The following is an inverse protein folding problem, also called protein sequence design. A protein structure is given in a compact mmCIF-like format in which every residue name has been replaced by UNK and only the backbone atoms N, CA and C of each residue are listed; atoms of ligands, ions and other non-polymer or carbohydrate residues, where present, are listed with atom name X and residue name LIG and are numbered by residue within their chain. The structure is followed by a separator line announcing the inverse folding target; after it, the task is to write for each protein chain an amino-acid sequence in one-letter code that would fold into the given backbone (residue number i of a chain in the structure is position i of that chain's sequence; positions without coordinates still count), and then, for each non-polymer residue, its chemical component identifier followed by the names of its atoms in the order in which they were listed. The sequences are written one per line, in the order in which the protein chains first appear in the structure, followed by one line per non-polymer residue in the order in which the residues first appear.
data_IF_089521826347
#
_entry.id   IF_089521826347
#
_cell.length_a   1.000
_cell.length_b   1.000
_cell.length_c   1.000
_cell.angle_alpha   90.00
_cell.angle_beta   90.00
_cell.angle_gamma   90.00
#
_symmetry.space_group_name_H-M   'P 1'
#
loop_
_entity.id
_entity.type
_entity.pdbx_description
1 polymer ?
#
# COMPACT_ATOMS: atom_id res chain seq x y z
N UNK A 1 11.59 9.85 19.96
CA UNK A 1 10.46 9.07 19.39
C UNK A 1 8.73 9.51 19.95
N UNK A 2 8.22 9.55 18.55
CA UNK A 2 6.90 9.51 18.56
C UNK A 2 6.25 8.40 19.55
N UNK A 3 5.90 8.22 20.39
CA UNK A 3 5.50 6.65 21.03
C UNK A 3 4.18 6.50 20.34
N UNK A 4 3.39 7.36 19.53
CA UNK A 4 1.97 6.88 18.61
C UNK A 4 2.46 5.96 17.79
N UNK A 5 3.95 6.31 16.89
CA UNK A 5 3.76 5.77 15.78
C UNK A 5 4.41 3.93 15.70
N UNK A 6 4.63 3.80 17.41
CA UNK A 6 4.41 2.40 17.89
C UNK A 6 3.56 1.73 18.03
N UNK A 7 2.36 2.39 18.53
CA UNK A 7 0.71 1.34 18.92
C UNK A 7 -0.24 1.61 17.80
N UNK A 8 0.38 2.00 16.31
CA UNK A 8 -0.78 1.19 15.27
C UNK A 8 -0.29 -0.09 15.28
N UNK A 9 -1.59 -0.43 14.46
CA UNK A 9 -1.69 -1.86 14.22
C UNK A 9 -2.08 -1.85 12.53
N UNK A 10 -1.65 -2.88 12.11
CA UNK A 10 -1.83 -3.29 10.95
C UNK A 10 -2.79 -4.65 10.15
N UNK A 11 -3.59 -5.40 9.37
CA UNK A 11 -3.37 -6.42 9.10
C UNK A 11 -2.58 -7.15 8.21
N UNK A 12 -2.22 -8.11 8.60
CA UNK A 12 -0.67 -9.13 7.77
C UNK A 12 -1.36 -10.21 7.88
N UNK A 13 -1.80 -10.77 6.95
CA UNK A 13 -1.89 -12.37 5.90
C UNK A 13 -3.30 -13.15 7.21
N UNK A 14 -4.31 -12.55 7.22
CA UNK A 14 -5.05 -13.01 8.13
C UNK A 14 -5.28 -12.44 9.70
N UNK A 15 -4.67 -11.97 10.17
CA UNK A 15 -4.13 -11.12 11.57
C UNK A 15 -4.29 -9.82 11.88
N UNK A 16 -5.13 -9.43 12.66
CA UNK A 16 -4.53 -7.58 12.92
C UNK A 16 -3.04 -8.04 14.08
N UNK A 17 -2.50 -7.32 13.37
CA UNK A 17 -0.80 -7.32 14.49
C UNK A 17 -0.58 -5.77 14.97
N UNK A 18 0.51 -5.72 15.72
CA UNK A 18 1.42 -4.74 15.86
C UNK A 18 2.01 -3.64 14.45
N UNK A 19 1.75 -2.60 13.97
CA UNK A 19 2.68 -1.94 12.51
C UNK A 19 3.89 -2.62 12.70
N UNK A 20 4.90 -2.56 13.59
CA UNK A 20 6.09 -2.60 14.15
C UNK A 20 6.73 -4.38 14.11
N UNK A 21 5.24 -5.27 14.03
CA UNK A 21 5.75 -6.51 13.71
C UNK A 21 5.48 -7.56 12.58
N UNK A 22 4.88 -6.43 11.56
CA UNK A 22 4.86 -6.35 10.58
C UNK A 22 5.95 -6.99 9.65
N UNK A 23 6.70 -8.29 9.24
CA UNK A 23 7.93 -9.18 8.58
C UNK A 23 7.59 -9.35 7.26
N UNK A 24 8.54 -8.72 6.38
CA UNK A 24 8.86 -9.32 5.00
C UNK A 24 9.96 -10.33 4.76
N UNK A 25 9.40 -11.47 4.29
CA UNK A 25 10.56 -12.47 4.08
C UNK A 25 11.41 -11.67 3.09
N UNK A 26 12.65 -11.81 3.01
CA UNK A 26 13.71 -11.16 1.85
C UNK A 26 13.75 -12.20 0.85
N UNK A 27 12.78 -13.37 0.59
CA UNK A 27 12.53 -13.94 -0.89
C UNK A 27 11.36 -13.61 -1.06
N UNK A 28 10.24 -12.67 -0.27
CA UNK A 28 8.73 -12.15 -0.98
C UNK A 28 9.10 -11.67 -2.27
N UNK A 29 8.61 -11.92 -3.05
CA UNK A 29 8.66 -11.61 -4.79
C UNK A 29 8.91 -9.96 -4.93
N UNK A 30 7.85 -9.45 -4.34
CA UNK A 30 7.35 -8.20 -4.23
C UNK A 30 9.41 -7.16 -3.95
N UNK A 31 9.34 -7.90 -2.60
CA UNK A 31 11.18 -7.39 -2.64
C UNK A 31 11.97 -7.39 -3.59
N UNK A 32 12.26 -8.89 -4.12
CA UNK A 32 12.99 -9.25 -5.27
C UNK A 32 12.64 -8.57 -6.15
N UNK A 33 11.42 -8.74 -6.82
CA UNK A 33 11.11 -8.18 -8.23
C UNK A 33 9.95 -7.12 -8.37
N UNK A 34 9.62 -6.23 -7.98
CA UNK A 34 8.00 -5.75 -7.55
C UNK A 34 7.17 -6.60 -7.69
N UNK A 35 7.25 -8.07 -7.75
CA UNK A 35 5.94 -8.68 -8.32
C UNK A 35 4.76 -8.59 -7.02
N UNK A 36 4.31 -7.16 -7.39
CA UNK A 36 3.11 -7.18 -6.32
C UNK A 36 2.27 -5.88 -6.77
N UNK A 37 0.83 -5.55 -6.11
CA UNK A 37 0.85 -4.28 -6.27
C UNK A 37 -0.24 -3.65 -4.97
N UNK A 38 -0.79 -2.56 -5.40
CA UNK A 38 -1.03 -1.70 -4.07
C UNK A 38 -2.09 -0.89 -4.67
N UNK A 39 -2.83 -0.38 -3.44
CA UNK A 39 -4.06 0.98 -3.58
C UNK A 39 -3.96 1.46 -2.53
N UNK A 40 -4.25 3.03 -2.76
CA UNK A 40 -4.15 3.55 -1.30
C UNK A 40 -5.21 5.11 -1.33
N UNK A 41 -5.91 4.86 -0.36
CA UNK A 41 -6.87 6.22 0.12
C UNK A 41 -6.81 6.90 1.20
N UNK A 42 -7.35 8.12 1.50
CA UNK A 42 -7.63 8.68 2.55
C UNK A 42 -8.59 8.87 2.94
N UNK A 43 -8.97 9.64 4.15
CA UNK A 43 -9.36 10.09 5.31
C UNK A 43 -9.40 11.63 5.05
N UNK A 44 -10.79 11.61 5.26
CA UNK A 44 -11.35 13.41 5.13
C UNK A 44 -12.44 13.65 6.78
N UNK A 45 -11.57 14.22 7.27
CA UNK A 45 -12.51 14.21 8.97
C UNK A 45 -12.44 12.99 9.38
N UNK A 46 -11.40 11.94 9.23
CA UNK A 46 -11.75 10.73 9.62
C UNK A 46 -12.53 10.02 8.93
N UNK A 47 -13.54 10.47 8.01
CA UNK A 47 -14.27 9.91 7.20
C UNK A 47 -13.73 9.03 5.79
N UNK A 48 -13.04 8.29 5.65
CA UNK A 48 -12.47 6.78 4.61
C UNK A 48 -13.32 7.40 3.19
N UNK A 49 -12.43 7.88 1.80
CA UNK A 49 -13.24 8.48 0.79
C UNK A 49 -12.67 7.33 -0.41
N UNK A 50 -13.92 6.90 -0.65
CA UNK A 50 -14.22 5.94 -1.84
C UNK A 50 -13.35 4.52 -2.20
N UNK A 51 -13.07 4.02 -0.59
CA UNK A 51 -12.79 3.19 -0.23
C UNK A 51 -13.13 1.58 -0.77
N UNK A 52 -14.69 1.77 -1.37
CA UNK A 52 -15.03 0.48 -2.17
C UNK A 52 -14.64 0.51 -4.09
N UNK A 53 -14.22 1.98 -4.31
CA UNK A 53 -13.56 2.10 -5.91
C UNK A 53 -12.48 2.19 -5.58
N UNK A 54 -11.50 2.10 -5.00
CA UNK A 54 -10.07 1.98 -4.54
C UNK A 54 -10.06 0.60 -4.31
N UNK A 55 -10.62 -0.29 -3.53
CA UNK A 55 -10.70 -1.97 -3.24
C UNK A 55 -10.54 -2.55 -5.03
N UNK A 56 -11.77 -2.28 -5.93
CA UNK A 56 -12.10 -2.30 -6.86
C UNK A 56 -10.65 -2.31 -7.79
N UNK A 57 -10.62 -1.38 -7.90
CA UNK A 57 -9.31 -1.23 -8.55
C UNK A 57 -8.10 -1.74 -8.40
N UNK A 58 -7.67 -2.24 -7.28
CA UNK A 58 -6.63 -3.30 -6.62
C UNK A 58 -6.89 -4.36 -7.06
N UNK A 59 -8.36 -5.06 -7.19
CA UNK A 59 -8.71 -5.99 -7.84
C UNK A 59 -8.48 -6.11 -9.38
N UNK A 60 -8.45 -5.11 -9.78
CA UNK A 60 -8.26 -5.43 -10.88
C UNK A 60 -6.42 -5.23 -11.38
N UNK A 61 -5.54 -4.69 -10.64
CA UNK A 61 -4.53 -4.47 -10.66
C UNK A 61 -4.01 -5.99 -10.19
N UNK A 62 -4.52 -6.73 -9.23
CA UNK A 62 -4.57 -8.40 -8.70
C UNK A 62 -5.00 -8.96 -10.02
N UNK A 63 -5.82 -9.14 -10.65
CA UNK A 63 -6.46 -9.79 -11.93
C UNK A 63 -5.46 -9.88 -12.92
N UNK A 64 -5.04 -8.42 -13.50
CA UNK A 64 -3.63 -8.45 -14.45
C UNK A 64 -2.26 -9.00 -13.88
N UNK A 65 -2.39 -8.89 -12.61
CA UNK A 65 -1.47 -10.14 -11.94
C UNK A 65 -1.36 -11.05 -11.91
N UNK A 66 -2.51 -11.99 -12.02
CA UNK A 66 -3.27 -13.22 -11.92
C UNK A 66 -2.26 -13.73 -10.25
N UNK A 67 -2.66 -12.84 -9.45
CA UNK A 67 -2.35 -12.82 -7.74
C UNK A 67 -3.82 -12.94 -7.50
N UNK A 68 -3.79 -14.06 -6.82
CA UNK A 68 -5.23 -14.62 -5.87
C UNK A 68 -4.73 -14.71 -4.78
N UNK A 69 -5.74 -13.42 -4.02
CA UNK A 69 -5.30 -13.48 -2.05
C UNK A 69 -6.11 -14.30 -1.51
N UNK A 70 -7.09 -15.15 -1.97
CA UNK A 70 -8.25 -15.63 -1.09
C UNK A 70 -8.93 -14.80 -0.59
N UNK A 71 -9.51 -13.57 -0.81
CA UNK A 71 -10.44 -12.74 -0.06
C UNK A 71 -11.05 -11.83 -1.19
N UNK A 72 -12.17 -11.67 -1.24
CA UNK A 72 -12.96 -10.90 -1.71
C UNK A 72 -13.02 -9.06 -1.75
N UNK A 73 -13.42 -8.86 -2.56
CA UNK A 73 -13.40 -6.99 -2.16
C UNK A 73 -14.09 -6.78 -1.36
N UNK A 74 -15.24 -7.20 -0.60
CA UNK A 74 -15.80 -6.56 0.64
C UNK A 74 -15.17 -6.86 1.68
N UNK A 75 -14.26 -8.40 1.66
CA UNK A 75 -13.48 -8.61 2.92
C UNK A 75 -12.45 -7.60 3.07
N UNK A 76 -11.97 -6.95 1.88
CA UNK A 76 -10.89 -6.09 2.18
C UNK A 76 -11.28 -5.15 2.44
N UNK A 77 -12.36 -4.79 1.96
CA UNK A 77 -12.96 -2.89 2.42
C UNK A 77 -13.13 -2.91 3.95
N UNK A 78 -14.20 -4.60 4.65
CA UNK A 78 -14.30 -4.59 5.61
C UNK A 78 -12.98 -4.93 7.21
N UNK A 79 -11.95 -5.20 6.50
CA UNK A 79 -10.20 -5.38 6.79
C UNK A 79 -10.22 -4.17 7.30
N UNK A 80 -10.30 -3.14 6.19
CA UNK A 80 -9.50 -1.80 5.68
C UNK A 80 -10.10 -0.68 6.65
N UNK A 81 -11.38 -1.11 7.13
CA UNK A 81 -12.16 0.00 7.91
C UNK A 81 -11.65 -0.89 9.62
N UNK A 82 -11.87 -2.10 9.52
CA UNK A 82 -11.01 -2.69 11.38
C UNK A 82 -10.02 -1.87 10.97
N UNK A 83 -8.84 -1.67 10.25
CA UNK A 83 -7.63 -1.34 10.37
C UNK A 83 -7.61 0.04 11.07
N UNK A 84 -8.18 0.97 9.77
CA UNK A 84 -8.67 2.59 10.21
C UNK A 84 -9.63 2.63 12.04
N UNK A 85 -10.30 2.01 12.10
CA UNK A 85 -11.26 1.61 13.47
C UNK A 85 -9.84 1.71 14.43
N UNK A 86 -9.05 1.05 14.69
CA UNK A 86 -8.12 0.32 15.73
C UNK A 86 -7.50 1.41 15.89
N UNK A 87 -6.76 2.07 14.72
CA UNK A 87 -6.15 3.49 14.69
C UNK A 87 -6.55 4.88 14.67
N UNK A 88 -8.01 5.04 14.81
CA UNK A 88 -8.26 6.46 14.75
C UNK A 88 -8.22 6.90 15.98
N UNK A 89 -8.04 6.41 17.40
CA UNK A 89 -7.64 7.19 18.53
C UNK A 89 -5.81 7.57 18.85
N UNK A 90 -5.40 7.07 17.61
CA UNK A 90 -4.17 7.83 17.96
C UNK A 90 -3.49 9.08 16.37
N UNK A 91 -5.21 9.15 15.93
CA UNK A 91 -4.77 10.79 15.62
C UNK A 91 -5.54 12.20 16.72
N UNK A 92 -4.48 13.15 15.91
CA UNK A 92 -5.19 14.30 16.74
C UNK A 92 -6.25 14.79 15.71
N UNK A 93 -6.98 15.74 16.70
CA UNK A 93 -8.36 16.58 16.00
C UNK A 93 -7.74 17.05 14.69
N UNK A 94 -8.29 16.77 13.85
CA UNK A 94 -7.97 18.08 12.29
C UNK A 94 -6.99 16.85 11.70
N UNK A 95 -6.47 15.71 11.73
CA UNK A 95 -5.60 15.15 10.74
C UNK A 95 -6.56 13.65 10.56
N UNK A 96 -6.04 13.34 9.19
CA UNK A 96 -6.32 12.34 8.20
C UNK A 96 -5.19 10.87 8.69
N UNK A 97 -5.59 10.27 7.92
CA UNK A 97 -5.15 9.06 7.26
C UNK A 97 -5.21 8.56 5.98
N UNK A 98 -3.52 7.89 5.56
CA UNK A 98 -3.36 7.52 4.29
C UNK A 98 -4.16 5.91 5.23
N UNK A 99 -5.01 5.28 3.88
CA UNK A 99 -5.35 3.78 3.87
C UNK A 99 -5.09 2.96 3.04
N UNK A 100 -3.83 2.35 3.22
CA UNK A 100 -3.00 1.66 2.07
C UNK A 100 -3.48 0.07 2.02
N UNK A 101 -3.49 -0.70 1.05
CA UNK A 101 -3.43 -2.21 0.59
C UNK A 101 -2.42 -2.03 -0.17
N UNK A 102 -1.29 -3.70 0.57
CA UNK A 102 0.12 -3.54 0.01
C UNK A 102 -0.19 -5.11 -0.14
N UNK A 103 -0.41 -5.35 -1.34
CA UNK A 103 -0.15 -7.28 -1.57
C UNK A 103 1.18 -7.48 -2.82
N UNK A 104 1.92 -8.60 -2.04
CA UNK A 104 2.90 -9.11 -2.91
C UNK A 104 2.28 -10.80 -3.36
N UNK A 105 2.86 -11.09 -4.26
CA UNK A 105 3.00 -12.76 -4.83
C UNK A 105 3.24 -13.76 -3.47
N UNK A 106 3.88 -13.35 -2.69
CA UNK A 106 4.79 -13.96 -1.62
C UNK A 106 5.92 -14.46 -1.79
N UNK A 107 6.22 -15.42 -1.13
CA UNK A 107 7.56 -16.57 -1.08
C UNK A 107 7.20 -17.47 -2.19
N UNK A 108 7.45 -17.89 -3.70
CA UNK A 108 7.60 -19.38 -3.43
C UNK A 108 8.94 -20.18 -3.76
N UNK A 109 8.39 -21.46 -3.42
CA UNK A 109 9.19 -22.99 -3.23
C UNK A 109 10.16 -22.95 -4.28
N UNK A 110 11.24 -23.04 -4.46
CA UNK A 110 12.79 -22.61 -5.09
C UNK A 110 12.40 -24.40 -5.48
N UNK A 111 12.45 -25.89 -6.23
CA UNK A 111 12.59 -26.88 -6.61
C UNK A 111 12.25 -27.51 -5.34
N UNK A 112 13.19 -28.84 -4.50
CA UNK A 112 13.06 -29.42 -3.26
C UNK A 112 13.49 -28.81 -2.12
N UNK A 113 14.29 -27.73 -1.91
CA UNK A 113 15.12 -27.18 -0.63
C UNK A 113 14.13 -26.60 0.30
N UNK A 114 13.02 -27.22 0.33
CA UNK A 114 11.93 -27.09 1.58
C UNK A 114 11.73 -25.45 1.79
N UNK A 115 12.09 -24.71 0.97
CA UNK A 115 11.17 -23.46 0.93
C UNK A 115 9.61 -23.61 0.78
N UNK A 116 8.73 -23.22 1.92
CA UNK A 116 7.15 -23.52 1.85
C UNK A 116 7.10 -21.85 0.85
N UNK A 117 6.00 -22.48 -0.47
CA UNK A 117 4.88 -21.74 -0.79
C UNK A 117 4.13 -20.70 0.32
N UNK A 118 4.73 -19.35 0.73
CA UNK A 118 3.65 -18.69 1.53
C UNK A 118 2.24 -18.28 0.96
N UNK A 119 2.77 -18.30 -0.17
CA UNK A 119 1.02 -17.72 -1.13
C UNK A 119 1.67 -15.85 -0.64
N UNK A 120 0.17 -15.28 -0.97
CA UNK A 120 0.28 -13.90 -1.12
C UNK A 120 0.85 -13.01 0.23
N UNK A 121 1.45 -12.49 0.42
CA UNK A 121 1.45 -11.20 1.19
C UNK A 121 0.15 -10.09 1.43
N UNK A 122 -0.38 -10.00 2.34
CA UNK A 122 -1.47 -9.49 2.12
C UNK A 122 -1.48 -8.39 3.33
N UNK A 123 -1.14 -7.15 3.39
CA UNK A 123 -0.43 -5.70 4.16
C UNK A 123 -1.57 -4.89 3.95
N UNK A 124 -2.62 -4.10 5.28
CA UNK A 124 -3.44 -2.93 5.20
C UNK A 124 -2.72 -2.46 6.58
N UNK A 125 -1.89 -1.05 5.79
CA UNK A 125 -2.07 -0.38 6.70
C UNK A 125 -2.39 1.39 6.57
N UNK A 126 -2.48 2.05 8.06
CA UNK A 126 -2.68 3.73 8.42
C UNK A 126 -1.44 4.26 8.39
N UNK A 127 -0.97 4.91 7.98
CA UNK A 127 -0.45 6.06 7.86
C UNK A 127 -0.42 7.34 8.10
N UNK A 128 -0.22 8.36 9.08
CA UNK A 128 -0.66 9.69 9.12
C UNK A 128 -0.64 10.41 7.65
N UNK A 129 -1.43 11.30 7.65
CA UNK A 129 -1.20 12.03 6.31
C UNK A 129 -1.10 13.08 6.80
N UNK A 130 0.75 14.14 6.54
CA UNK A 130 0.89 15.42 7.49
C UNK A 130 0.64 15.97 5.99
N UNK A 131 -0.69 16.62 5.98
CA UNK A 131 -1.09 17.83 4.67
C UNK A 131 -0.51 18.67 5.49
N UNK A 132 -0.27 19.07 6.79
CA UNK A 132 -0.65 20.73 7.02
C UNK A 132 0.98 20.80 6.41
N UNK A 133 1.85 20.13 6.72
CA UNK A 133 3.03 20.55 6.05
C UNK A 133 3.36 20.70 4.58
N UNK A 134 2.42 20.45 3.84
CA UNK A 134 2.22 20.78 2.51
C UNK A 134 1.52 22.07 2.01
N UNK A 135 0.88 22.18 3.29
CA UNK A 135 -0.06 23.32 3.59
C UNK A 135 0.17 24.92 2.83
N UNK A 136 1.31 24.91 2.62
CA UNK A 136 1.54 26.01 1.64
C UNK A 136 1.65 26.13 0.12
N UNK A 137 2.23 25.01 -0.08
CA UNK A 137 2.47 24.62 -1.91
C UNK A 137 0.89 25.53 -2.32
N UNK A 138 -0.46 25.40 -1.78
CA UNK A 138 -1.75 25.49 -2.09
C UNK A 138 -1.96 27.43 -2.19
N UNK A 139 -1.04 27.96 -1.49
CA UNK A 139 -1.01 29.03 -1.36
C UNK A 139 -0.09 29.54 -2.21
N UNK A 140 1.10 29.07 -2.02
CA UNK A 140 2.18 29.49 -2.67
C UNK A 140 2.39 29.34 -4.29
N UNK A 141 1.96 27.51 -4.28
CA UNK A 141 2.58 27.18 -5.82
C UNK A 141 4.12 26.29 -5.65
N UNK A 142 4.11 25.39 -6.16
CA UNK A 142 4.94 24.70 -6.10
C UNK A 142 6.02 24.79 -7.22
N UNK A 143 7.14 24.74 -7.50
CA UNK A 143 8.36 24.45 -9.03
C UNK A 143 8.01 23.64 -9.12
N UNK A 144 7.90 22.69 -10.57
CA UNK A 144 8.10 21.75 -11.52
C UNK A 144 9.16 21.83 -12.04
N UNK A 145 9.75 20.54 -12.63
CA UNK A 145 10.43 20.27 -13.74
C UNK A 145 10.31 19.29 -14.17
N UNK A 146 10.55 19.22 -15.55
CA UNK A 146 10.32 18.03 -16.64
C UNK A 146 11.55 16.97 -16.28
N UNK A 147 11.91 15.82 -15.72
CA UNK A 147 13.03 15.57 -16.00
C UNK A 147 13.00 14.53 -17.37
N UNK A 148 14.64 14.00 -17.59
CA UNK A 148 14.90 13.18 -18.84
C UNK A 148 14.39 11.65 -18.81
N UNK A 149 13.80 11.40 -17.47
CA UNK A 149 13.64 10.05 -17.08
C UNK A 149 12.16 9.43 -17.97
N UNK A 150 12.23 9.21 -18.98
CA UNK A 150 10.66 8.90 -19.30
C UNK A 150 10.27 7.50 -18.51
N UNK A 151 9.10 7.73 -18.04
CA UNK A 151 8.23 6.91 -17.74
C UNK A 151 7.93 5.67 -18.70
N UNK A 152 8.32 4.20 -17.73
CA UNK A 152 8.01 2.83 -18.11
C UNK A 152 6.88 3.01 -19.28
N UNK A 153 6.95 2.77 -20.67
CA UNK A 153 5.83 3.07 -21.33
C UNK A 153 4.87 1.30 -21.43
N UNK A 154 3.72 1.73 -21.71
CA UNK A 154 2.58 0.96 -21.96
C UNK A 154 2.57 -0.42 -22.24
N UNK A 155 3.54 -0.61 -23.01
CA UNK A 155 3.78 -2.15 -23.58
C UNK A 155 4.45 -2.53 -22.54
N UNK A 156 5.41 -1.97 -22.06
CA UNK A 156 6.25 -2.85 -21.10
C UNK A 156 5.76 -3.13 -19.59
N UNK A 157 4.84 -2.28 -19.31
CA UNK A 157 3.81 -2.83 -17.90
C UNK A 157 2.82 -1.41 -17.74
N UNK A 158 1.94 -2.31 -18.28
CA UNK A 158 0.34 -1.01 -18.33
C UNK A 158 0.46 -0.16 -17.04
N UNK A 159 0.29 1.19 -17.32
CA UNK A 159 -0.21 2.17 -16.54
C UNK A 159 -1.49 1.74 -15.56
N UNK A 160 -2.78 1.12 -15.64
CA UNK A 160 -3.59 0.36 -15.24
C UNK A 160 -3.53 0.01 -14.09
N UNK A 161 -2.39 -0.65 -14.10
CA UNK A 161 -2.04 -1.88 -12.86
C UNK A 161 -0.91 -0.88 -11.97
N UNK A 162 -1.66 -0.76 -10.53
CA UNK A 162 -0.75 0.23 -9.45
C UNK A 162 0.28 -0.75 -8.98
N UNK A 163 1.31 -1.10 -9.81
CA UNK A 163 2.53 -2.13 -9.06
C UNK A 163 3.72 -1.67 -8.30
N UNK A 164 4.30 -2.90 -7.27
CA UNK A 164 5.30 -2.37 -6.70
C UNK A 164 6.58 -1.88 -7.43
N UNK A 165 6.24 -1.28 -8.81
CA UNK A 165 7.67 -1.11 -9.69
C UNK A 165 7.75 0.26 -9.68
N UNK A 166 8.28 0.92 -8.66
CA UNK A 166 8.00 2.80 -8.93
C UNK A 166 9.40 2.95 -8.62
N UNK A 167 10.69 2.24 -8.98
CA UNK A 167 12.17 2.96 -9.37
C UNK A 167 12.02 3.97 -10.42
N UNK A 168 10.91 3.92 -11.53
CA UNK A 168 11.66 4.14 -12.41
C UNK A 168 10.29 5.99 -12.55
N UNK A 169 9.92 5.75 -11.40
CA UNK A 169 9.51 7.66 -10.86
C UNK A 169 10.16 7.71 -9.76
N UNK A 170 10.90 7.09 -8.94
CA UNK A 170 11.79 7.18 -8.17
C UNK A 170 13.26 8.09 -8.63
N UNK A 171 13.47 7.57 -9.97
CA UNK A 171 14.59 7.99 -10.75
C UNK A 171 14.38 8.87 -11.16
N UNK A 172 13.08 10.06 -10.99
CA UNK A 172 12.45 10.92 -12.12
C UNK A 172 12.85 11.97 -10.53
N UNK A 173 12.67 11.93 -9.90
CA UNK A 173 12.22 12.23 -8.32
C UNK A 173 13.97 12.89 -7.89
N UNK A 174 14.77 12.09 -8.23
CA UNK A 174 16.56 12.22 -7.94
C UNK A 174 17.11 13.47 -8.63
#
# INVERSE_FOLDING_TARGET
MNQRANQRVAYYNGNIVAERDVRIPFRDRSFLYGDGCFDMTRTFNGTVFKLTEHVERLFESLAYLRIDINLSPSEVVEISNEVLSRNRHLLDAGDDYWLGQRISRGVKAVGDEGWDDTGPTVIVVCEPLTFQERAHYYRDGLKVIIPSVRRTPPEMLSPRTKTHNYLNLVMADL
#
